data_IF_330746993617
#
_entry.id   IF_330746993617
#
_cell.length_a   1.000
_cell.length_b   1.000
_cell.length_c   1.000
_cell.angle_alpha   90.00
_cell.angle_beta   90.00
_cell.angle_gamma   90.00
#
_symmetry.space_group_name_H-M   'P 1'
#
loop_
_entity.id
_entity.type
_entity.pdbx_description
1 polymer ?
#
# COMPACT_ATOMS: atom_id res chain seq x y z
N UNK A 1 35.95 12.26 -16.56
CA UNK A 1 34.67 12.29 -15.52
C UNK A 1 33.62 11.14 -16.41
N UNK A 2 33.23 9.81 -15.73
CA UNK A 2 32.78 8.92 -15.90
C UNK A 2 30.87 8.85 -16.68
N UNK A 3 30.87 7.92 -17.56
CA UNK A 3 29.30 7.80 -17.99
C UNK A 3 28.25 8.17 -17.32
N UNK A 4 28.36 7.72 -15.81
CA UNK A 4 27.67 7.82 -14.87
C UNK A 4 27.33 8.79 -14.50
N UNK A 5 28.45 9.30 -13.40
CA UNK A 5 29.12 11.05 -13.12
C UNK A 5 28.04 12.23 -13.85
N UNK A 6 28.10 12.03 -15.63
CA UNK A 6 27.54 13.50 -16.28
C UNK A 6 25.96 12.62 -16.28
N UNK A 7 25.45 11.61 -16.27
CA UNK A 7 24.53 11.12 -16.00
C UNK A 7 23.60 11.80 -14.73
N UNK A 8 24.34 11.48 -13.53
CA UNK A 8 24.18 11.91 -12.78
C UNK A 8 23.44 13.63 -12.91
N UNK A 9 24.70 13.95 -13.04
CA UNK A 9 24.46 15.62 -13.09
C UNK A 9 23.25 16.01 -13.93
N UNK A 10 22.87 15.06 -14.88
CA UNK A 10 21.52 15.71 -15.80
C UNK A 10 20.16 15.37 -14.66
N UNK A 11 20.53 14.31 -14.03
CA UNK A 11 19.17 14.00 -13.07
C UNK A 11 19.27 15.00 -12.09
N UNK A 12 20.31 15.32 -11.39
CA UNK A 12 20.23 16.00 -10.44
C UNK A 12 19.55 17.46 -10.52
N UNK A 13 19.80 17.73 -11.64
CA UNK A 13 19.44 18.98 -11.99
C UNK A 13 17.99 19.32 -12.51
N UNK A 14 17.44 17.68 -13.12
CA UNK A 14 15.80 18.45 -13.39
C UNK A 14 14.92 17.46 -12.02
N UNK A 15 15.11 17.04 -11.24
CA UNK A 15 14.93 17.07 -9.36
C UNK A 15 14.82 18.06 -8.95
N UNK A 16 13.45 18.91 -9.52
CA UNK A 16 12.90 20.29 -8.14
C UNK A 16 13.41 19.55 -6.97
N UNK A 17 13.89 19.72 -6.30
CA UNK A 17 13.72 19.22 -4.64
C UNK A 17 13.23 17.99 -4.43
N UNK A 18 13.47 16.86 -4.06
CA UNK A 18 13.21 15.16 -4.05
C UNK A 18 12.02 15.85 -3.13
N UNK A 19 10.96 16.02 -3.31
CA UNK A 19 9.82 16.09 -1.80
C UNK A 19 9.78 14.79 -1.59
N UNK A 20 10.44 13.92 -1.30
CA UNK A 20 9.91 13.33 0.01
C UNK A 20 10.22 14.32 1.51
N UNK A 21 9.00 14.23 2.15
CA UNK A 21 8.51 14.53 3.62
C UNK A 21 10.07 15.12 4.00
N UNK A 22 10.11 15.69 4.47
CA UNK A 22 10.91 17.02 4.99
C UNK A 22 11.79 15.94 6.51
N UNK A 23 10.98 15.22 6.97
CA UNK A 23 11.44 14.17 8.08
C UNK A 23 12.11 13.18 7.35
N UNK A 24 11.20 12.80 6.26
CA UNK A 24 11.96 11.75 5.45
C UNK A 24 13.66 11.78 5.29
N UNK A 25 13.75 13.05 4.62
CA UNK A 25 14.52 13.32 4.28
C UNK A 25 16.25 13.32 5.16
N UNK A 26 15.45 14.20 6.41
CA UNK A 26 16.65 13.85 7.92
C UNK A 26 16.68 12.56 8.13
N UNK A 27 15.96 11.61 7.96
CA UNK A 27 16.00 10.12 8.49
C UNK A 27 17.29 9.92 7.57
N UNK A 28 17.19 9.94 6.57
CA UNK A 28 17.92 9.31 5.75
C UNK A 28 19.42 10.10 6.06
N UNK A 29 19.56 11.18 6.14
CA UNK A 29 20.34 12.15 6.23
C UNK A 29 21.45 11.77 7.92
N UNK A 30 20.32 11.54 8.78
CA UNK A 30 20.89 10.82 9.89
C UNK A 30 22.06 9.67 10.03
N UNK A 31 20.95 8.99 8.74
CA UNK A 31 21.34 7.24 8.82
C UNK A 31 23.10 7.07 8.13
N UNK A 32 22.63 8.62 7.13
CA UNK A 32 24.40 8.86 6.55
C UNK A 32 25.80 9.34 7.25
N UNK A 33 25.10 10.12 8.22
CA UNK A 33 26.07 10.56 9.20
C UNK A 33 26.91 9.51 10.12
N UNK A 34 25.50 8.68 10.56
CA UNK A 34 26.18 7.29 11.04
C UNK A 34 26.98 6.67 10.46
N UNK A 35 26.89 6.12 9.14
CA UNK A 35 27.53 5.87 8.15
C UNK A 35 29.14 6.76 8.14
N UNK A 36 29.34 7.73 8.13
CA UNK A 36 30.56 8.62 7.71
C UNK A 36 31.37 9.66 8.33
N UNK A 37 30.08 9.68 9.99
CA UNK A 37 31.03 10.76 10.69
C UNK A 37 31.04 10.19 12.38
N UNK A 38 30.30 9.22 12.20
CA UNK A 38 30.65 8.49 13.88
C UNK A 38 31.93 7.90 13.87
N UNK A 39 32.68 7.94 14.58
CA UNK A 39 34.16 6.66 14.48
C UNK A 39 34.53 6.13 13.86
N UNK A 40 35.91 6.41 12.99
CA UNK A 40 36.58 6.49 11.65
C UNK A 40 35.50 6.16 10.57
N UNK A 41 35.79 7.16 9.18
CA UNK A 41 34.88 6.76 8.31
C UNK A 41 35.35 5.02 7.86
N UNK A 42 33.88 4.11 7.56
CA UNK A 42 33.52 3.15 7.06
C UNK A 42 34.60 2.59 6.07
N UNK A 43 35.52 1.75 5.86
CA UNK A 43 36.01 1.16 4.05
C UNK A 43 34.80 0.98 3.17
N UNK A 44 35.24 0.97 1.59
CA UNK A 44 33.89 0.44 0.85
C UNK A 44 33.43 -1.11 1.10
N UNK A 45 34.63 -1.80 1.69
CA UNK A 45 34.34 -3.32 1.94
C UNK A 45 33.25 -3.26 3.33
N UNK A 46 33.45 -2.88 4.31
CA UNK A 46 32.89 -2.74 5.35
C UNK A 46 31.45 -2.16 5.01
N UNK A 47 31.35 -0.84 4.91
CA UNK A 47 29.92 -0.56 3.89
C UNK A 47 29.69 -1.57 2.88
N UNK A 48 29.94 -2.63 2.17
CA UNK A 48 29.56 -3.22 1.17
C UNK A 48 28.93 -4.47 2.47
N UNK A 49 29.91 -4.94 3.32
CA UNK A 49 29.36 -6.15 4.23
C UNK A 49 27.77 -5.56 5.06
N UNK A 50 27.36 -4.31 5.93
CA UNK A 50 26.73 -4.11 6.04
C UNK A 50 25.38 -3.81 5.23
N UNK A 51 26.00 -3.38 4.02
CA UNK A 51 24.96 -3.14 3.01
C UNK A 51 24.05 -4.65 2.99
N UNK A 52 24.98 -5.70 2.36
CA UNK A 52 24.07 -6.89 2.42
C UNK A 52 23.83 -7.81 2.93
N UNK A 53 24.10 -7.48 4.39
CA UNK A 53 23.62 -7.78 5.85
C UNK A 53 22.46 -7.10 6.05
N UNK A 54 21.95 -6.01 5.85
CA UNK A 54 20.71 -5.22 6.17
C UNK A 54 19.77 -5.56 5.10
N UNK A 55 20.39 -5.84 3.57
CA UNK A 55 19.63 -6.48 2.51
C UNK A 55 19.20 -7.67 3.08
N UNK A 56 19.53 -8.48 3.52
CA UNK A 56 19.32 -10.10 3.96
C UNK A 56 18.39 -9.82 5.12
N UNK A 57 18.46 -9.36 6.15
CA UNK A 57 17.69 -8.76 6.87
C UNK A 57 16.63 -8.52 6.81
N UNK A 58 16.65 -7.22 5.67
CA UNK A 58 15.20 -6.73 5.07
C UNK A 58 14.28 -8.25 4.52
N UNK A 59 15.28 -8.70 3.95
CA UNK A 59 14.41 -10.16 2.94
C UNK A 59 13.37 -10.60 3.70
N UNK A 60 14.37 -11.52 4.85
CA UNK A 60 13.77 -11.82 5.74
C UNK A 60 12.65 -11.81 7.03
N UNK A 61 12.77 -10.43 7.40
CA UNK A 61 11.65 -9.53 7.65
C UNK A 61 10.84 -9.56 7.22
N UNK A 62 11.05 -9.26 5.53
CA UNK A 62 9.76 -9.52 4.71
C UNK A 62 8.87 -10.51 4.75
N UNK A 63 9.82 -11.87 4.61
CA UNK A 63 9.02 -12.99 4.47
C UNK A 63 8.29 -13.82 5.81
N UNK A 64 8.92 -12.94 6.87
CA UNK A 64 8.24 -12.92 8.24
C UNK A 64 6.99 -11.74 8.21
N UNK A 65 6.74 -10.74 7.60
CA UNK A 65 5.60 -9.81 7.73
C UNK A 65 4.59 -10.64 6.72
N UNK A 66 4.85 -11.40 5.59
CA UNK A 66 3.81 -12.51 4.38
C UNK A 66 3.81 -13.22 5.23
N UNK A 67 4.02 -14.36 6.16
CA UNK A 67 3.31 -15.58 6.69
C UNK A 67 2.59 -15.06 7.92
N UNK A 68 2.61 -13.70 8.45
CA UNK A 68 2.14 -13.24 9.60
C UNK A 68 0.62 -12.38 8.78
N UNK A 69 0.52 -11.81 7.63
CA UNK A 69 -0.53 -11.55 6.68
C UNK A 69 -1.25 -12.86 6.53
N UNK A 70 -0.85 -13.73 6.03
CA UNK A 70 -1.42 -15.18 5.87
C UNK A 70 -2.05 -15.80 6.64
N UNK A 71 -1.73 -16.05 8.19
CA UNK A 71 -2.44 -16.68 9.24
C UNK A 71 -3.15 -15.26 9.55
N UNK A 72 -2.93 -13.96 9.31
CA UNK A 72 -4.46 -13.29 10.15
C UNK A 72 -4.94 -13.32 8.87
N UNK A 73 -5.17 -13.37 7.46
CA UNK A 73 -6.26 -13.70 6.50
C UNK A 73 -6.67 -14.74 6.96
N UNK A 74 -5.94 -16.43 7.01
CA UNK A 74 -6.63 -17.12 7.56
C UNK A 74 -7.65 -17.56 8.94
N UNK A 75 -6.81 -16.62 9.88
CA UNK A 75 -7.65 -16.27 10.93
C UNK A 75 -9.03 -15.52 11.35
N UNK A 76 -9.10 -14.74 9.68
CA UNK A 76 -10.17 -13.46 9.53
C UNK A 76 -11.39 -14.23 9.27
N UNK A 77 -10.93 -15.42 8.41
CA UNK A 77 -11.93 -16.31 7.70
C UNK A 77 -12.71 -17.18 8.90
N UNK A 78 -11.98 -17.78 9.75
CA UNK A 78 -12.42 -18.69 10.76
C UNK A 78 -13.13 -17.62 11.83
N UNK A 79 -12.62 -16.30 12.06
CA UNK A 79 -13.66 -15.31 12.93
C UNK A 79 -14.98 -14.99 12.37
N UNK A 80 -14.97 -15.09 10.87
CA UNK A 80 -16.12 -14.17 9.94
C UNK A 80 -17.03 -15.37 9.91
N UNK A 81 -16.94 -16.83 9.64
CA UNK A 81 -17.60 -18.12 10.31
C UNK A 81 -17.96 -17.83 11.40
N UNK A 82 -17.16 -18.03 12.41
CA UNK A 82 -17.59 -17.88 13.87
C UNK A 82 -18.88 -16.51 14.10
N UNK A 83 -18.34 -15.77 13.83
CA UNK A 83 -19.54 -14.75 14.24
C UNK A 83 -21.08 -14.12 13.18
N UNK A 84 -20.86 -15.57 12.08
CA UNK A 84 -21.98 -16.16 11.30
C UNK A 84 -22.96 -17.22 12.14
N UNK A 85 -22.06 -17.90 12.57
CA UNK A 85 -22.51 -18.98 14.08
C UNK A 85 -23.13 -18.83 15.06
N UNK A 86 -22.64 -17.53 15.82
CA UNK A 86 -22.99 -16.67 16.74
C UNK A 86 -24.23 -15.66 16.53
N UNK A 87 -24.21 -15.37 15.18
CA UNK A 87 -25.37 -13.99 15.22
C UNK A 87 -24.77 -13.13 15.69
N UNK A 88 -23.82 -12.53 15.30
CA UNK A 88 -23.19 -11.31 16.12
C UNK A 88 -22.21 -10.35 15.01
N UNK A 89 -22.44 -9.64 15.22
CA UNK A 89 -21.73 -8.52 14.19
C UNK A 89 -20.24 -7.56 15.62
N UNK A 90 -20.19 -7.93 16.12
CA UNK A 90 -19.44 -7.43 17.03
C UNK A 90 -18.91 -8.14 18.49
N UNK A 91 -17.61 -7.90 18.77
CA UNK A 91 -17.13 -8.56 20.03
C UNK A 91 -16.00 -7.66 20.36
N UNK A 92 -16.04 -7.43 21.90
CA UNK A 92 -14.99 -7.17 22.24
C UNK A 92 -14.11 -8.15 23.35
N UNK A 93 -12.52 -7.79 22.80
CA UNK A 93 -11.90 -8.56 22.75
C UNK A 93 -11.23 -8.52 24.58
N UNK A 94 -10.28 -9.50 25.46
CA UNK A 94 -10.41 -8.98 27.06
C UNK A 94 -8.88 -7.87 26.81
N UNK A 95 -8.52 -7.55 25.56
CA UNK A 95 -7.25 -6.63 25.63
C UNK A 95 -8.28 -5.86 25.17
N UNK A 96 -9.49 -5.14 25.84
CA UNK A 96 -10.12 -3.90 25.54
C UNK A 96 -10.43 -3.66 23.71
N UNK A 97 -9.99 -4.46 22.97
CA UNK A 97 -10.49 -4.17 21.66
C UNK A 97 -11.37 -5.04 20.92
N UNK A 98 -12.21 -3.89 20.32
CA UNK A 98 -13.57 -4.05 19.62
C UNK A 98 -13.38 -4.62 18.28
N UNK A 99 -13.73 -6.34 18.02
CA UNK A 99 -13.80 -6.51 16.75
C UNK A 99 -15.29 -6.23 16.15
N UNK A 100 -15.25 -6.16 14.78
CA UNK A 100 -16.59 -5.85 14.54
C UNK A 100 -16.35 -6.53 12.82
N UNK A 101 -17.59 -6.85 11.99
CA UNK A 101 -17.67 -7.55 10.63
C UNK A 101 -17.62 -6.01 9.95
N UNK A 102 -17.16 -5.99 8.69
CA UNK A 102 -16.99 -4.69 7.47
C UNK A 102 -17.43 -4.95 6.56
N UNK A 103 -18.54 -5.06 5.49
CA UNK A 103 -18.94 -5.77 4.52
C UNK A 103 -18.03 -4.06 3.56
N UNK A 104 -16.94 -4.72 2.89
CA UNK A 104 -16.59 -3.16 1.79
C UNK A 104 -16.88 -3.67 0.37
N UNK A 105 -17.01 -2.74 -0.18
CA UNK A 105 -17.87 -3.33 -1.82
C UNK A 105 -15.91 -3.29 -2.60
N UNK A 106 -15.74 -4.10 -3.49
CA UNK A 106 -14.68 -4.34 -4.44
C UNK A 106 -15.07 -4.33 -5.52
N UNK A 107 -14.29 -3.32 -6.15
CA UNK A 107 -14.76 -2.91 -7.65
C UNK A 107 -13.55 -3.49 -8.56
N UNK A 108 -13.73 -4.38 -9.77
CA UNK A 108 -12.25 -5.15 -9.86
C UNK A 108 -13.42 -4.65 -11.59
N UNK A 109 -12.76 -3.62 -12.40
CA UNK A 109 -12.67 -3.36 -13.70
C UNK A 109 -12.31 -4.88 -14.74
N UNK A 110 -12.84 -5.16 -15.38
CA UNK A 110 -12.89 -6.13 -16.76
C UNK A 110 -12.59 -5.69 -17.86
N UNK A 111 -13.39 -4.75 -18.44
CA UNK A 111 -13.71 -4.21 -19.41
C UNK A 111 -13.05 -2.57 -19.34
N UNK A 112 -11.60 -2.39 -20.04
CA UNK A 112 -11.45 -0.85 -19.81
C UNK A 112 -12.09 0.26 -20.50
N UNK A 113 -12.53 -0.75 -21.67
CA UNK A 113 -13.02 0.30 -22.98
C UNK A 113 -14.59 0.88 -22.89
N UNK A 114 -14.76 -0.43 -21.97
CA UNK A 114 -16.85 -0.23 -21.72
C UNK A 114 -16.73 0.70 -20.72
N UNK A 115 -15.99 0.82 -19.91
CA UNK A 115 -15.91 1.68 -18.78
C UNK A 115 -15.51 2.50 -19.17
N UNK A 116 -14.70 2.63 -19.96
CA UNK A 116 -14.15 4.77 -20.83
C UNK A 116 -15.68 5.12 -21.51
N UNK A 117 -16.23 3.78 -22.25
CA UNK A 117 -17.52 4.21 -22.83
C UNK A 117 -18.71 5.25 -22.25
N UNK A 118 -19.27 4.38 -21.16
CA UNK A 118 -19.84 4.73 -20.03
C UNK A 118 -19.27 6.13 -19.10
N UNK A 119 -17.98 6.06 -18.99
CA UNK A 119 -17.77 7.55 -18.22
C UNK A 119 -18.29 8.76 -19.43
N UNK A 120 -17.86 8.46 -20.69
CA UNK A 120 -17.85 9.62 -21.84
C UNK A 120 -19.30 9.54 -21.87
N UNK A 121 -20.06 8.52 -21.54
CA UNK A 121 -21.75 8.75 -22.13
C UNK A 121 -22.27 9.91 -20.62
N UNK A 122 -22.00 9.52 -19.55
CA UNK A 122 -22.49 9.66 -18.11
C UNK A 122 -21.76 10.96 -17.64
N UNK A 123 -21.02 11.45 -18.63
CA UNK A 123 -20.06 12.66 -18.16
C UNK A 123 -19.53 12.89 -16.28
N UNK A 124 -18.97 11.68 -16.20
CA UNK A 124 -18.38 11.52 -15.34
C UNK A 124 -16.46 11.48 -15.23
N UNK A 125 -15.92 12.30 -16.12
CA UNK A 125 -15.03 12.96 -16.84
C UNK A 125 -13.79 12.90 -15.41
N UNK A 126 -14.40 13.27 -14.56
CA UNK A 126 -13.22 13.29 -12.80
C UNK A 126 -12.52 11.44 -13.18
N UNK A 127 -13.27 10.45 -13.37
CA UNK A 127 -13.10 9.18 -13.34
C UNK A 127 -11.92 8.74 -14.06
N UNK A 128 -11.96 9.55 -15.52
CA UNK A 128 -10.51 9.23 -16.34
C UNK A 128 -9.16 9.63 -16.72
N UNK A 129 -8.90 10.46 -16.23
CA UNK A 129 -7.40 11.61 -15.03
C UNK A 129 -6.92 11.01 -14.26
N UNK A 130 -7.23 9.56 -13.89
CA UNK A 130 -7.27 9.32 -12.02
C UNK A 130 -6.38 8.05 -12.65
N UNK A 131 -5.34 7.83 -11.76
CA UNK A 131 -4.14 6.81 -11.17
C UNK A 131 -5.21 5.33 -10.98
N UNK A 132 -4.92 4.48 -11.10
CA UNK A 132 -5.43 3.20 -11.35
C UNK A 132 -6.02 2.93 -9.87
N UNK A 133 -5.38 2.84 -9.16
CA UNK A 133 -5.61 3.06 -7.29
C UNK A 133 -6.68 3.78 -6.75
N UNK A 134 -6.38 5.11 -7.28
CA UNK A 134 -7.03 6.02 -7.38
C UNK A 134 -8.77 5.70 -7.73
N UNK A 135 -8.54 5.84 -9.09
CA UNK A 135 -10.36 5.24 -9.59
C UNK A 135 -10.82 3.89 -9.05
N UNK A 136 -10.53 2.93 -8.61
CA UNK A 136 -10.66 2.16 -8.02
C UNK A 136 -10.98 2.74 -6.17
N UNK A 137 -10.50 3.15 -5.85
CA UNK A 137 -11.50 3.98 -4.46
C UNK A 137 -12.22 4.84 -5.09
N UNK A 138 -12.27 5.88 -5.71
CA UNK A 138 -13.60 6.51 -6.14
C UNK A 138 -14.35 5.93 -6.49
N UNK A 139 -14.41 4.63 -7.46
CA UNK A 139 -15.59 3.25 -7.40
C UNK A 139 -16.08 2.92 -6.29
N UNK A 140 -15.47 2.55 -5.69
CA UNK A 140 -15.71 1.96 -3.77
C UNK A 140 -16.66 3.00 -3.39
N UNK A 141 -16.35 4.42 -3.53
CA UNK A 141 -17.51 5.19 -2.84
C UNK A 141 -18.64 5.21 -3.60
N UNK A 142 -18.35 5.75 -5.18
CA UNK A 142 -19.20 5.20 -5.71
C UNK A 142 -20.43 4.60 -5.57
N UNK A 143 -20.19 3.28 -5.28
CA UNK A 143 -20.81 1.66 -4.68
C UNK A 143 -21.37 1.89 -3.84
N UNK A 144 -20.39 2.06 -2.69
CA UNK A 144 -21.35 2.68 -1.30
C UNK A 144 -22.14 3.68 -1.04
N UNK A 145 -22.13 4.64 -1.96
CA UNK A 145 -23.62 5.95 -2.13
C UNK A 145 -24.40 5.03 -2.76
N UNK A 146 -24.35 3.40 -2.93
CA UNK A 146 -25.46 2.89 -3.85
C UNK A 146 -26.16 3.07 -5.19
N UNK A 147 -25.03 3.29 -5.93
CA UNK A 147 -25.01 3.97 -7.81
C UNK A 147 -25.19 2.72 -8.02
N UNK A 148 -25.49 2.69 -9.21
CA UNK A 148 -25.72 1.39 -10.25
C UNK A 148 -24.23 1.13 -11.05
N UNK A 149 -23.69 -0.33 -10.95
CA UNK A 149 -22.43 -0.95 -11.35
C UNK A 149 -22.87 -0.38 -12.52
N UNK A 150 -21.36 0.17 -12.98
CA UNK A 150 -21.07 0.47 -14.16
C UNK A 150 -20.25 -0.45 -15.01
N UNK A 151 -20.94 -0.33 -16.51
CA UNK A 151 -20.67 -1.56 -17.62
C UNK A 151 -19.16 -1.83 -17.77
N UNK A 152 -18.22 -2.97 -17.50
CA UNK A 152 -17.18 -3.37 -17.61
C UNK A 152 -16.63 -3.39 -16.01
N UNK A 153 -17.10 -3.55 -14.96
CA UNK A 153 -17.24 -3.66 -13.48
C UNK A 153 -17.76 -4.50 -12.69
N UNK A 154 -17.09 -5.74 -12.27
CA UNK A 154 -17.73 -6.62 -11.32
C UNK A 154 -17.49 -5.95 -9.66
N UNK A 155 -18.64 -6.24 -9.07
CA UNK A 155 -18.75 -5.88 -8.14
C UNK A 155 -18.66 -7.48 -7.16
N UNK A 156 -17.65 -7.30 -6.18
CA UNK A 156 -17.11 -8.20 -5.15
C UNK A 156 -17.45 -7.62 -3.64
N UNK A 157 -18.25 -8.27 -2.86
CA UNK A 157 -18.43 -8.14 -1.93
C UNK A 157 -17.30 -8.65 -0.74
N UNK A 158 -16.33 -7.78 -0.04
CA UNK A 158 -15.02 -8.69 0.68
C UNK A 158 -15.56 -8.45 2.21
N UNK A 159 -16.11 -9.30 2.88
CA UNK A 159 -16.24 -9.15 4.25
C UNK A 159 -14.78 -8.86 4.97
N UNK A 160 -13.66 -8.15 5.72
CA UNK A 160 -13.27 -8.01 6.94
C UNK A 160 -13.36 -7.67 7.85
N UNK A 161 -12.58 -8.44 8.97
CA UNK A 161 -12.67 -8.21 10.14
C UNK A 161 -11.70 -6.70 10.76
N UNK A 162 -12.83 -5.72 11.15
CA UNK A 162 -11.79 -4.52 11.22
C UNK A 162 -11.57 -4.59 12.97
N UNK A 163 -10.33 -4.22 13.87
CA UNK A 163 -10.00 -3.83 14.94
C UNK A 163 -10.27 -1.83 14.94
N UNK A 164 -11.12 -1.86 16.35
CA UNK A 164 -10.99 -0.71 16.84
C UNK A 164 -10.88 -0.20 18.38
#
# INVERSE_FOLDING_TARGET
MSKWMQFRSKLTRLLPGAGGDDEYQKKIQKTIDYYTKDKAPKTLNQLGAIFVELRAKKRDLEADVKYLNLRLEALSRVLLERFEDDGITSFKTPAEVTLFVRDEPYASIEDRSKLFEWIKKTHHAELLGIQWQTLNALMKEYLTDGKKIPPGVKLFLKSNISAR
#
